data_IF_952216904573
#
_entry.id   IF_952216904573
#
_cell.length_a   1.000
_cell.length_b   1.000
_cell.length_c   1.000
_cell.angle_alpha   90.00
_cell.angle_beta   90.00
_cell.angle_gamma   90.00
#
_symmetry.space_group_name_H-M   'P 1'
#
loop_
_entity.id
_entity.type
_entity.pdbx_description
1 polymer ?
#
# COMPACT_ATOMS: atom_id res chain seq x y z
N UNK A 1 -3.93 18.61 20.67
CA UNK A 1 -2.40 17.53 21.29
C UNK A 1 -3.35 16.34 19.74
N UNK A 2 -2.76 16.30 18.49
CA UNK A 2 -3.08 14.80 17.79
C UNK A 2 -2.07 14.22 18.00
N UNK A 3 -2.07 13.00 18.77
CA UNK A 3 -1.73 11.76 18.96
C UNK A 3 -1.76 11.31 17.27
N UNK A 4 -0.52 11.31 16.81
CA UNK A 4 -0.15 10.81 15.30
C UNK A 4 0.14 9.47 16.20
N UNK A 5 -1.09 8.30 15.35
CA UNK A 5 -0.88 6.78 15.58
C UNK A 5 0.61 6.67 14.49
N UNK A 6 1.39 5.38 15.00
CA UNK A 6 3.03 5.56 14.28
C UNK A 6 2.30 4.77 12.67
N UNK A 7 3.03 5.14 11.95
CA UNK A 7 3.02 4.77 10.43
C UNK A 7 3.71 4.14 9.55
N UNK A 8 3.89 3.12 9.43
CA UNK A 8 4.64 1.85 8.83
C UNK A 8 4.86 2.67 7.24
N UNK A 9 6.19 3.13 6.64
CA UNK A 9 6.37 2.74 5.41
C UNK A 9 7.13 1.86 4.53
N UNK A 10 6.77 1.61 2.98
CA UNK A 10 7.35 0.73 2.40
C UNK A 10 7.68 1.47 1.25
N UNK A 11 8.45 1.51 0.88
CA UNK A 11 9.48 1.72 -0.68
C UNK A 11 9.27 1.09 -1.23
N UNK A 12 8.46 0.82 -2.19
CA UNK A 12 8.38 -0.47 -3.50
C UNK A 12 9.71 -0.34 -4.48
N UNK A 13 10.45 -0.79 -5.19
CA UNK A 13 11.09 -0.77 -6.00
C UNK A 13 11.30 -1.76 -7.13
N UNK A 14 11.18 -1.59 -8.38
CA UNK A 14 11.09 -2.23 -9.43
C UNK A 14 9.89 -3.16 -9.58
N UNK A 15 9.68 -4.91 -10.07
CA UNK A 15 8.80 -5.25 -10.44
C UNK A 15 7.50 -5.87 -8.99
N UNK A 16 6.47 -5.72 -9.20
CA UNK A 16 5.65 -6.45 -8.12
C UNK A 16 4.67 -7.52 -9.08
N UNK A 17 5.52 -8.48 -8.91
CA UNK A 17 5.20 -9.83 -9.52
C UNK A 17 4.87 -10.95 -8.56
N UNK A 18 4.55 -12.08 -9.41
CA UNK A 18 4.45 -13.35 -8.81
C UNK A 18 5.71 -14.13 -7.64
N UNK A 19 6.74 -13.23 -8.16
CA UNK A 19 8.24 -13.62 -7.91
C UNK A 19 8.44 -12.73 -6.23
N UNK A 20 8.57 -11.40 -6.43
CA UNK A 20 8.41 -10.54 -5.43
C UNK A 20 7.69 -10.46 -4.37
N UNK A 21 5.93 -10.61 -4.90
CA UNK A 21 4.83 -11.35 -4.07
C UNK A 21 5.22 -11.41 -2.75
N UNK A 22 5.70 -12.63 -2.58
CA UNK A 22 6.08 -13.73 -1.48
C UNK A 22 7.00 -12.58 -0.85
N UNK A 23 7.89 -11.89 -0.69
CA UNK A 23 8.92 -11.45 0.09
C UNK A 23 7.98 -10.16 0.61
N UNK A 24 7.52 -9.54 -0.60
CA UNK A 24 6.36 -8.48 -0.28
C UNK A 24 5.65 -8.42 1.16
N UNK A 25 4.69 -9.54 0.46
CA UNK A 25 4.00 -10.12 2.11
C UNK A 25 4.52 -10.06 3.05
N UNK A 26 5.66 -10.90 3.35
CA UNK A 26 6.92 -11.49 4.41
C UNK A 26 6.97 -10.06 5.45
N UNK A 27 7.77 -9.16 4.37
CA UNK A 27 7.82 -7.88 5.08
C UNK A 27 6.56 -7.22 5.60
N UNK A 28 5.47 -6.87 4.92
CA UNK A 28 4.01 -6.38 5.32
C UNK A 28 4.01 -7.10 6.90
N UNK A 29 3.87 -8.30 6.56
CA UNK A 29 3.45 -9.28 7.86
C UNK A 29 4.35 -9.05 9.18
N UNK A 30 5.75 -8.76 8.91
CA UNK A 30 6.29 -8.80 10.14
C UNK A 30 6.60 -6.80 10.72
N UNK A 31 5.96 -6.12 9.68
CA UNK A 31 5.81 -5.05 10.20
C UNK A 31 4.57 -4.59 10.86
N UNK A 32 3.54 -5.66 10.95
CA UNK A 32 2.25 -5.57 11.65
C UNK A 32 2.46 -5.71 13.38
N UNK A 33 2.83 -5.11 14.32
CA UNK A 33 2.56 -5.86 15.57
C UNK A 33 1.12 -5.98 16.04
N UNK A 34 1.85 -6.99 17.33
CA UNK A 34 0.06 -7.43 17.69
C UNK A 34 -0.67 -6.66 18.45
N UNK A 35 -1.70 -6.60 18.52
CA UNK A 35 -2.55 -5.89 19.38
C UNK A 35 -2.77 -4.06 18.92
N UNK A 36 -2.29 -3.45 17.59
CA UNK A 36 -2.81 -2.47 17.48
C UNK A 36 -3.23 -2.41 15.52
N UNK A 37 -4.01 -1.14 15.34
CA UNK A 37 -4.30 -1.07 13.95
C UNK A 37 -2.81 -0.67 13.44
N UNK A 38 -2.99 -1.45 12.08
CA UNK A 38 -2.00 -1.52 11.48
C UNK A 38 -2.31 -0.05 10.47
N UNK A 39 -1.10 0.60 10.15
CA UNK A 39 -1.40 2.60 9.67
C UNK A 39 -0.04 2.34 8.48
N UNK A 40 -0.40 1.85 7.60
CA UNK A 40 0.72 1.69 6.14
C UNK A 40 0.68 2.30 4.69
N UNK A 41 1.70 2.71 4.73
CA UNK A 41 1.88 3.71 3.53
C UNK A 41 2.54 2.60 2.62
N UNK A 42 2.11 2.54 1.33
CA UNK A 42 2.96 1.71 0.16
C UNK A 42 3.40 2.80 -0.88
N UNK A 43 4.41 3.16 -0.92
CA UNK A 43 4.98 4.11 -1.80
C UNK A 43 5.71 3.59 -3.47
N UNK A 44 4.60 3.09 -4.66
CA UNK A 44 5.02 2.36 -5.54
C UNK A 44 5.26 3.35 -7.12
N UNK A 45 5.47 4.73 -6.09
CA UNK A 45 5.70 5.56 -7.30
C UNK A 45 7.20 4.85 -8.44
N UNK A 46 8.20 4.21 -7.75
CA UNK A 46 9.03 3.66 -8.73
C UNK A 46 8.96 2.37 -8.90
N UNK A 47 7.95 1.69 -8.94
CA UNK A 47 7.38 0.48 -9.83
C UNK A 47 7.34 0.53 -10.84
N UNK A 48 7.93 -0.26 -11.88
CA UNK A 48 7.52 0.13 -13.32
C UNK A 48 6.46 -1.38 -13.96
N UNK A 49 5.94 -1.94 -13.07
CA UNK A 49 5.43 -3.19 -13.21
C UNK A 49 4.33 -3.80 -12.22
N UNK A 50 3.30 -4.12 -12.37
CA UNK A 50 2.43 -4.92 -11.43
C UNK A 50 1.34 -6.44 -12.72
N UNK A 51 1.78 -7.42 -11.69
CA UNK A 51 0.82 -8.34 -12.97
C UNK A 51 -0.50 -8.68 -11.48
N UNK A 52 -1.06 -9.64 -12.11
CA UNK A 52 -2.47 -10.33 -11.35
C UNK A 52 -1.75 -10.58 -9.83
N UNK A 53 -0.75 -10.54 -9.29
CA UNK A 53 -0.20 -11.08 -8.39
C UNK A 53 0.02 -9.88 -7.49
N UNK A 54 0.62 -9.08 -8.46
CA UNK A 54 0.68 -7.74 -7.51
C UNK A 54 -0.21 -7.00 -7.11
N UNK A 55 -1.01 -6.78 -7.82
CA UNK A 55 -2.81 -6.40 -7.75
C UNK A 55 -3.25 -6.98 -6.44
N UNK A 56 -3.24 -8.72 -6.41
CA UNK A 56 -3.81 -9.33 -5.60
C UNK A 56 -3.18 -9.34 -4.11
N UNK A 57 -2.04 -9.06 -4.24
CA UNK A 57 -1.13 -8.88 -2.54
C UNK A 57 -2.29 -7.04 -2.36
N UNK A 58 -1.86 -5.94 -3.28
CA UNK A 58 -2.84 -4.72 -2.60
C UNK A 58 -3.91 -5.00 -2.14
N UNK A 59 -4.92 -5.94 -2.86
CA UNK A 59 -6.19 -5.87 -2.44
C UNK A 59 -6.62 -6.51 -0.96
N UNK A 60 -5.31 -7.68 -1.14
CA UNK A 60 -5.45 -8.53 0.15
C UNK A 60 -5.03 -7.60 1.62
N UNK A 61 -3.92 -7.03 1.21
CA UNK A 61 -3.45 -6.26 2.06
C UNK A 61 -4.37 -5.29 2.42
N UNK A 62 -4.96 -4.53 1.46
CA UNK A 62 -6.24 -3.46 2.01
C UNK A 62 -7.22 -4.27 3.10
N UNK A 63 -7.48 -5.25 2.43
CA UNK A 63 -8.51 -5.91 3.21
C UNK A 63 -8.19 -6.58 4.72
N UNK A 64 -7.04 -6.92 4.89
CA UNK A 64 -6.63 -7.00 6.01
C UNK A 64 -6.44 -5.73 7.13
N UNK A 65 -5.42 -5.09 6.75
CA UNK A 65 -5.62 -3.55 7.05
C UNK A 65 -7.27 -3.30 7.50
N UNK A 66 -7.83 -3.19 6.64
CA UNK A 66 -9.37 -2.74 7.38
C UNK A 66 -10.06 -3.75 8.52
N UNK A 67 -9.79 -5.07 8.06
CA UNK A 67 -10.25 -5.78 9.49
C UNK A 67 -9.63 -5.39 10.52
N UNK A 68 -8.49 -4.84 10.77
CA UNK A 68 -8.07 -4.33 12.05
C UNK A 68 -8.30 -3.09 12.13
N UNK A 69 -8.89 -1.94 11.65
CA UNK A 69 -9.27 -1.73 12.34
C UNK A 69 -8.04 -0.31 11.88
N UNK A 70 -6.97 -0.35 10.98
CA UNK A 70 -5.82 0.34 10.07
C UNK A 70 -5.65 1.11 9.23
N UNK A 71 -5.35 1.64 8.86
CA UNK A 71 -5.40 2.37 7.29
C UNK A 71 -4.31 1.77 6.16
N UNK A 72 -4.69 1.85 5.10
CA UNK A 72 -3.65 1.75 4.05
C UNK A 72 -3.45 2.94 2.94
N UNK A 73 -2.47 3.49 2.78
CA UNK A 73 -2.62 4.19 1.57
C UNK A 73 -1.49 4.27 0.77
N UNK A 74 -1.89 4.33 -0.74
CA UNK A 74 -0.67 4.19 -1.98
C UNK A 74 -0.38 5.67 -2.38
N UNK A 75 1.10 5.65 -2.32
CA UNK A 75 1.51 6.69 -2.95
C UNK A 75 1.55 6.27 -4.32
N UNK A 76 0.74 7.00 -5.68
CA UNK A 76 1.13 6.43 -6.72
C UNK A 76 0.98 7.71 -7.78
N UNK A 77 2.31 7.29 -8.49
CA UNK A 77 2.44 8.44 -9.38
C UNK A 77 2.06 8.05 -10.77
N UNK A 78 1.59 9.31 -11.60
CA UNK A 78 1.49 9.32 -13.29
C UNK A 78 2.28 7.74 -13.76
N UNK A 79 0.95 6.72 -14.15
CA UNK A 79 2.11 5.75 -15.18
C UNK A 79 1.54 4.58 -14.82
N UNK A 80 1.99 3.33 -15.27
CA UNK A 80 1.49 2.16 -15.13
C UNK A 80 0.59 1.26 -13.82
N UNK A 81 0.85 1.64 -12.85
CA UNK A 81 0.01 1.50 -11.34
C UNK A 81 -1.43 2.10 -11.33
N UNK A 82 -1.16 3.78 -11.78
CA UNK A 82 -2.25 4.34 -11.89
C UNK A 82 -3.19 3.48 -12.89
N UNK A 83 -3.11 3.30 -14.17
CA UNK A 83 -3.53 2.94 -15.22
C UNK A 83 -4.36 1.58 -15.09
N UNK A 84 -3.57 0.71 -14.13
CA UNK A 84 -3.78 -0.73 -13.25
C UNK A 84 -5.03 -0.27 -12.43
N UNK A 85 -4.95 0.32 -12.01
CA UNK A 85 -6.21 0.48 -10.95
C UNK A 85 -7.62 1.32 -11.67
N UNK A 86 -7.12 2.19 -12.38
CA UNK A 86 -8.15 2.58 -13.57
C UNK A 86 -8.84 1.52 -14.56
N UNK A 87 -8.17 0.27 -15.15
CA UNK A 87 -8.78 -0.40 -15.74
C UNK A 87 -9.49 -1.41 -14.74
N UNK A 88 -8.73 -1.64 -13.71
CA UNK A 88 -9.66 -2.63 -12.87
C UNK A 88 -10.36 -2.26 -11.56
N UNK A 89 -10.78 -0.85 -11.95
CA UNK A 89 -11.58 -0.07 -11.29
C UNK A 89 -11.25 -0.38 -9.70
N UNK A 90 -10.46 -0.01 -9.61
CA UNK A 90 -9.89 -0.62 -7.93
C UNK A 90 -9.25 1.24 -7.54
N UNK A 91 -9.47 2.14 -8.25
CA UNK A 91 -9.08 3.47 -7.60
C UNK A 91 -10.07 4.06 -6.97
N UNK A 92 -11.18 3.18 -6.69
CA UNK A 92 -12.61 3.59 -5.69
C UNK A 92 -11.91 2.99 -4.38
N UNK A 93 -11.34 1.86 -4.94
CA UNK A 93 -11.13 1.09 -2.88
C UNK A 93 -10.15 1.67 -2.03
N UNK A 94 -9.05 2.11 -3.29
CA UNK A 94 -7.74 2.38 -2.60
C UNK A 94 -7.66 4.20 -2.27
N UNK A 95 -7.14 4.28 -0.94
CA UNK A 95 -6.82 5.78 -1.03
C UNK A 95 -5.72 5.89 -1.33
N UNK A 96 -5.35 6.66 -2.50
CA UNK A 96 -3.92 7.41 -2.94
C UNK A 96 -4.10 8.39 -2.85
N UNK A 97 -2.16 8.71 -3.12
CA UNK A 97 -2.05 10.28 -2.78
C UNK A 97 -0.65 10.42 -4.48
N UNK A 98 0.01 11.53 -4.45
CA UNK A 98 0.68 11.49 -5.42
C UNK A 98 2.06 12.22 -4.50
N UNK A 99 2.34 12.10 -3.38
CA UNK A 99 3.79 12.01 -2.46
C UNK A 99 3.42 11.34 -1.26
N UNK A 100 4.67 11.13 -0.68
CA UNK A 100 4.78 10.93 0.40
C UNK A 100 4.29 11.55 1.62
N UNK A 101 4.92 12.94 1.38
CA UNK A 101 3.93 13.96 2.85
C UNK A 101 2.65 14.01 2.20
N UNK A 102 2.12 13.67 1.43
CA UNK A 102 0.28 13.91 1.23
C UNK A 102 0.00 12.33 2.06
N UNK A 103 0.44 11.17 1.89
CA UNK A 103 0.70 10.04 2.29
C UNK A 103 0.36 9.82 3.82
N UNK A 104 1.49 10.41 4.21
CA UNK A 104 1.93 10.51 5.96
C UNK A 104 1.17 11.51 6.37
N UNK A 105 0.33 12.54 6.02
CA UNK A 105 -0.60 13.35 6.37
C UNK A 105 -1.58 12.48 6.57
N UNK A 106 -2.15 12.07 5.80
CA UNK A 106 -3.71 10.72 5.34
C UNK A 106 -3.52 9.80 6.56
N UNK A 107 -2.47 9.20 6.74
CA UNK A 107 -2.26 8.02 7.87
C UNK A 107 -2.15 8.27 8.67
N UNK A 108 -1.90 9.79 9.18
CA UNK A 108 -2.20 10.26 10.72
C UNK A 108 -3.87 11.23 10.83
#
# INVERSE_FOLDING_TARGET
MKQESPCTVFQLHGELDHLAVPRVRAFIDQAWPAGEPPHLVLDLSEVPFCDSSGLGLLVRTLQRVRHAGGSLVLVVGPGMIERLLTITNLDGHFRTTRSMREALDAAA
#
